data_IF_066764103077
#
_entry.id   IF_066764103077
#
_cell.length_a   1.000
_cell.length_b   1.000
_cell.length_c   1.000
_cell.angle_alpha   90.00
_cell.angle_beta   90.00
_cell.angle_gamma   90.00
#
_symmetry.space_group_name_H-M   'P 1'
#
loop_
_entity.id
_entity.type
_entity.pdbx_description
1 polymer ?
#
# COMPACT_ATOMS: atom_id res chain seq x y z
N UNK A 1 6.26 -22.44 -15.87
CA UNK A 1 5.95 -21.09 -15.03
C UNK A 1 4.40 -21.25 -15.44
N UNK A 2 3.98 -21.45 -13.99
CA UNK A 2 2.43 -21.65 -13.94
C UNK A 2 1.64 -20.67 -14.68
N UNK A 3 0.80 -20.12 -15.12
CA UNK A 3 -0.09 -19.08 -15.10
C UNK A 3 -0.13 -17.86 -14.13
N UNK A 4 -0.29 -18.20 -12.59
CA UNK A 4 -0.34 -17.60 -11.82
C UNK A 4 1.30 -16.11 -11.83
N UNK A 5 2.40 -17.33 -12.09
CA UNK A 5 4.18 -17.04 -11.51
C UNK A 5 4.05 -16.03 -13.00
N UNK A 6 3.49 -16.16 -14.15
CA UNK A 6 3.90 -15.22 -14.84
C UNK A 6 3.17 -14.13 -14.71
N UNK A 7 1.90 -13.90 -14.43
CA UNK A 7 1.62 -12.28 -13.90
C UNK A 7 2.23 -11.79 -12.97
N UNK A 8 2.64 -12.22 -12.14
CA UNK A 8 3.25 -12.05 -10.58
C UNK A 8 4.61 -11.59 -11.40
N UNK A 9 5.35 -12.50 -12.52
CA UNK A 9 6.35 -11.41 -13.04
C UNK A 9 6.12 -10.26 -13.43
N UNK A 10 5.28 -10.35 -14.33
CA UNK A 10 4.31 -9.23 -15.27
C UNK A 10 4.12 -7.82 -14.66
N UNK A 11 3.22 -7.75 -12.98
CA UNK A 11 3.29 -6.92 -12.34
C UNK A 11 4.82 -6.52 -11.57
N UNK A 12 5.61 -7.18 -10.92
CA UNK A 12 6.62 -6.88 -10.62
C UNK A 12 7.83 -6.01 -11.49
N UNK A 13 7.39 -6.50 -12.87
CA UNK A 13 8.52 -5.79 -14.01
C UNK A 13 7.50 -4.56 -14.09
N UNK A 14 6.24 -4.45 -13.88
CA UNK A 14 5.75 -3.23 -14.59
C UNK A 14 5.71 -2.30 -13.29
N UNK A 15 5.81 -2.71 -12.05
CA UNK A 15 6.08 -1.83 -10.84
C UNK A 15 7.33 -1.11 -11.00
N UNK A 16 8.16 -1.71 -10.95
CA UNK A 16 9.62 -1.51 -11.35
C UNK A 16 9.70 0.37 -12.22
N UNK A 17 8.75 0.30 -12.63
CA UNK A 17 8.58 1.84 -13.60
C UNK A 17 8.20 2.72 -12.86
N UNK A 18 6.61 2.31 -12.02
CA UNK A 18 6.12 3.26 -10.76
C UNK A 18 6.83 4.08 -9.79
N UNK A 19 7.42 2.51 -9.54
CA UNK A 19 8.79 3.11 -8.43
C UNK A 19 9.62 4.21 -8.33
N UNK A 20 10.30 3.74 -10.01
CA UNK A 20 11.18 4.90 -10.26
C UNK A 20 10.40 6.09 -10.68
N UNK A 21 9.35 6.34 -10.73
CA UNK A 21 8.60 7.61 -10.72
C UNK A 21 8.27 7.96 -9.68
N UNK A 22 7.83 7.57 -8.62
CA UNK A 22 7.49 7.77 -7.49
C UNK A 22 9.01 8.08 -6.37
N UNK A 23 9.69 7.67 -7.15
CA UNK A 23 11.33 8.07 -6.38
C UNK A 23 11.85 9.23 -6.72
N UNK A 24 11.30 9.62 -7.91
CA UNK A 24 11.80 10.63 -8.62
C UNK A 24 10.77 11.54 -8.35
N UNK A 25 9.30 11.50 -7.96
CA UNK A 25 8.68 12.47 -7.54
C UNK A 25 8.73 13.07 -6.01
N UNK A 26 9.52 12.42 -5.03
CA UNK A 26 9.57 12.24 -3.51
C UNK A 26 11.07 13.29 -4.15
N UNK A 27 11.86 12.97 -4.55
CA UNK A 27 13.21 13.86 -4.84
C UNK A 27 12.81 15.43 -5.51
N UNK A 28 11.87 15.28 -6.05
CA UNK A 28 11.39 16.85 -6.87
C UNK A 28 10.64 17.35 -5.38
N UNK A 29 9.95 16.63 -4.69
CA UNK A 29 9.66 17.36 -3.34
C UNK A 29 10.36 17.60 -2.31
N UNK A 30 11.52 17.30 -2.26
CA UNK A 30 12.73 17.72 -1.65
C UNK A 30 12.37 16.76 -0.16
N UNK A 31 12.27 15.23 0.15
CA UNK A 31 12.39 14.54 0.91
C UNK A 31 14.04 13.96 1.21
N UNK A 32 14.27 14.36 2.26
CA UNK A 32 15.55 13.63 2.69
C UNK A 32 16.29 11.97 2.23
N UNK A 33 16.90 11.44 1.61
CA UNK A 33 16.69 10.30 1.15
C UNK A 33 16.20 8.79 2.03
N UNK A 34 16.79 9.27 3.26
CA UNK A 34 16.26 8.25 4.50
C UNK A 34 14.70 8.10 3.90
N UNK A 35 14.06 8.97 4.28
CA UNK A 35 12.66 9.17 4.30
C UNK A 35 12.12 8.29 2.43
N UNK A 36 12.59 8.78 1.65
CA UNK A 36 12.75 8.12 0.16
C UNK A 36 12.91 7.08 0.35
N UNK A 37 13.62 6.03 0.80
CA UNK A 37 14.15 4.99 0.94
C UNK A 37 13.43 4.39 1.81
N UNK A 38 12.12 4.28 2.93
CA UNK A 38 11.23 4.43 3.52
C UNK A 38 10.04 4.29 2.75
N UNK A 39 9.51 5.64 2.35
CA UNK A 39 8.46 4.96 1.40
C UNK A 39 8.81 4.22 0.21
N UNK A 40 9.82 4.26 -0.72
CA UNK A 40 9.78 3.12 -1.72
C UNK A 40 9.86 1.95 -0.54
N UNK A 41 10.33 1.29 -0.23
CA UNK A 41 10.54 -0.04 0.67
C UNK A 41 8.89 -0.42 1.11
N UNK A 42 7.72 0.66 1.58
CA UNK A 42 6.75 0.17 1.59
C UNK A 42 5.82 0.45 0.79
N UNK A 43 6.22 0.77 -0.40
CA UNK A 43 5.43 0.97 -1.56
C UNK A 43 5.78 -0.60 -2.43
N UNK A 44 7.17 -1.15 -2.70
CA UNK A 44 7.62 -2.21 -2.95
C UNK A 44 6.63 -3.25 -2.41
N UNK A 45 6.91 -3.42 -1.46
CA UNK A 45 6.21 -4.22 0.02
C UNK A 45 4.62 -4.38 -0.55
N UNK A 46 4.21 -3.51 -0.33
CA UNK A 46 2.40 -3.22 -0.83
C UNK A 46 2.28 -3.75 -2.21
N UNK A 47 3.05 -3.13 -3.39
CA UNK A 47 2.89 -3.49 -4.83
C UNK A 47 3.32 -5.12 -5.05
N UNK A 48 4.55 -5.10 -4.63
CA UNK A 48 5.14 -6.64 -5.47
C UNK A 48 5.02 -7.44 -4.66
N UNK A 49 4.89 -7.83 -3.17
CA UNK A 49 4.55 -8.69 -2.13
C UNK A 49 2.97 -8.75 -1.86
N UNK A 50 2.30 -7.80 -1.39
CA UNK A 50 1.00 -7.98 -0.63
C UNK A 50 -0.22 -7.84 -1.92
N UNK A 51 0.01 -7.28 -2.88
CA UNK A 51 -0.96 -7.07 -4.54
C UNK A 51 -1.13 -8.46 -4.97
N UNK A 52 0.26 -9.36 -4.97
CA UNK A 52 0.64 -10.46 -5.76
C UNK A 52 0.14 -11.64 -4.38
N UNK A 53 -0.43 -11.47 -3.51
CA UNK A 53 -0.06 -12.59 -2.16
C UNK A 53 -1.54 -13.36 -2.78
N UNK A 54 -2.28 -13.26 -2.88
CA UNK A 54 -3.69 -14.38 -3.45
C UNK A 54 -3.69 -14.35 -5.03
N UNK A 55 -4.18 -13.20 -5.00
CA UNK A 55 -4.52 -12.79 -7.12
C UNK A 55 -3.21 -11.94 -7.83
N UNK A 56 -2.66 -11.93 -8.65
CA UNK A 56 -2.08 -10.92 -8.95
C UNK A 56 -3.18 -9.79 -9.38
N UNK A 57 -3.01 -8.77 -8.29
CA UNK A 57 -3.22 -7.58 -8.71
C UNK A 57 -2.91 -6.21 -9.19
N UNK A 58 -3.16 -5.70 -10.29
CA UNK A 58 -2.38 -4.36 -10.69
C UNK A 58 -2.45 -3.33 -10.17
N UNK A 59 -1.35 -2.32 -9.82
CA UNK A 59 -0.79 -1.29 -9.34
C UNK A 59 -2.71 -0.25 -9.11
N UNK A 60 -3.17 -0.36 -10.31
CA UNK A 60 -4.58 0.85 -10.78
C UNK A 60 -5.61 -0.01 -10.05
N UNK A 61 -5.52 -1.20 -9.74
CA UNK A 61 -6.61 -1.80 -9.06
C UNK A 61 -6.41 -1.76 -7.60
N UNK A 62 -5.15 -1.53 -6.83
CA UNK A 62 -4.64 -1.58 -5.99
C UNK A 62 -4.92 -0.24 -4.30
N UNK A 63 -5.74 0.71 -4.84
CA UNK A 63 -6.35 1.22 -4.51
C UNK A 63 -7.76 0.66 -3.31
N UNK A 64 -8.49 -0.15 -4.12
CA UNK A 64 -9.29 -1.18 -3.83
C UNK A 64 -8.94 -2.32 -2.56
N UNK A 65 -7.55 -2.38 -2.82
CA UNK A 65 -7.11 -3.24 -1.66
C UNK A 65 -6.29 -2.56 -0.96
N UNK A 66 -6.51 -1.45 -0.15
CA UNK A 66 -6.21 -0.77 0.67
C UNK A 66 -6.67 -1.04 2.42
N UNK A 67 -7.89 -1.04 2.26
CA UNK A 67 -8.68 -1.58 3.42
C UNK A 67 -8.67 -2.47 3.86
N UNK A 68 -8.80 -3.84 3.10
CA UNK A 68 -7.70 -4.99 3.44
C UNK A 68 -7.01 -5.50 3.66
N UNK A 69 -5.52 -4.79 3.25
CA UNK A 69 -4.06 -4.47 3.57
C UNK A 69 -4.20 -4.06 4.79
N UNK A 70 -4.89 -2.84 5.28
CA UNK A 70 -4.43 -2.27 6.85
C UNK A 70 -5.67 -2.49 7.81
N UNK A 71 -6.42 -3.10 7.32
CA UNK A 71 -7.31 -3.73 8.22
C UNK A 71 -7.13 -5.23 8.55
N UNK A 72 -6.78 -6.46 7.38
CA UNK A 72 -6.18 -7.53 7.86
C UNK A 72 -4.70 -8.16 7.56
N UNK A 73 -4.54 -7.77 6.37
CA UNK A 73 -3.24 -8.72 6.16
C UNK A 73 -2.01 -8.09 6.61
N UNK A 74 -1.89 -6.86 6.52
CA UNK A 74 -0.74 -6.14 7.14
C UNK A 74 -0.37 -6.24 8.66
N UNK A 75 -1.70 -6.27 9.20
CA UNK A 75 -1.80 -6.78 10.76
C UNK A 75 -1.43 -8.16 11.29
N UNK A 76 -2.33 -9.23 10.66
CA UNK A 76 -1.86 -10.65 11.00
C UNK A 76 -0.33 -11.09 10.42
N UNK A 77 -0.12 -10.60 8.94
CA UNK A 77 0.94 -11.18 8.60
C UNK A 77 2.06 -10.61 8.59
N UNK A 78 2.52 -9.28 9.11
CA UNK A 78 3.50 -8.95 9.12
C UNK A 78 3.83 -8.76 10.77
N UNK A 79 5.46 -9.16 11.14
CA UNK A 79 5.92 -9.17 12.46
C UNK A 79 5.88 -7.86 12.84
N UNK A 80 5.96 -6.81 12.02
CA UNK A 80 6.18 -5.14 12.35
C UNK A 80 5.10 -4.54 12.34
N UNK A 81 3.85 -5.40 12.12
CA UNK A 81 2.65 -4.24 12.57
C UNK A 81 2.03 -3.99 13.34
N UNK A 82 1.78 -2.83 14.00
CA UNK A 82 1.61 -1.71 14.85
C UNK A 82 0.87 -0.50 14.10
N UNK A 83 0.60 0.49 15.48
CA UNK A 83 0.01 1.76 15.05
C UNK A 83 0.70 2.34 14.11
N UNK A 84 1.59 2.35 14.83
CA UNK A 84 3.02 3.65 13.85
C UNK A 84 3.32 2.76 12.39
N UNK A 85 3.33 1.70 12.27
CA UNK A 85 3.39 1.17 11.11
C UNK A 85 2.36 1.14 9.84
N UNK A 86 1.17 1.00 10.85
CA UNK A 86 -0.05 1.72 9.47
C UNK A 86 -0.07 2.61 9.42
N UNK A 87 0.02 4.00 9.95
CA UNK A 87 0.68 5.07 9.87
C UNK A 87 1.35 5.52 8.71
N UNK A 88 2.76 4.55 8.80
CA UNK A 88 3.59 4.57 8.20
C UNK A 88 3.47 4.42 7.14
N UNK A 89 2.79 3.27 6.63
CA UNK A 89 2.24 2.61 5.20
C UNK A 89 1.07 3.29 4.64
N UNK A 90 0.25 3.92 5.53
CA UNK A 90 -0.80 4.95 4.60
C UNK A 90 -0.39 5.89 4.52
N UNK A 91 0.51 6.79 4.41
CA UNK A 91 1.33 7.25 4.69
C UNK A 91 2.05 7.80 3.02
N UNK A 92 3.07 6.20 3.02
CA UNK A 92 3.59 5.64 1.89
C UNK A 92 2.28 5.66 0.59
N UNK A 93 1.22 5.03 0.64
CA UNK A 93 0.00 5.05 -0.19
C UNK A 93 -0.32 6.07 -0.43
N UNK A 94 -0.66 6.90 0.38
CA UNK A 94 -1.31 8.20 -0.05
C UNK A 94 -0.27 9.19 -0.81
N UNK A 95 0.92 9.41 -0.73
CA UNK A 95 2.02 9.48 -1.53
C UNK A 95 1.97 9.09 -2.81
N UNK A 96 2.29 8.08 -2.81
CA UNK A 96 2.06 7.02 -4.76
C UNK A 96 1.17 7.16 -4.86
N UNK A 97 -0.06 7.53 -4.19
CA UNK A 97 -0.83 7.32 -5.40
C UNK A 97 -1.57 9.20 -5.85
N UNK A 98 -1.03 9.58 -5.01
CA UNK A 98 -0.83 10.61 -5.20
C UNK A 98 -0.04 10.78 -6.52
N UNK A 99 1.33 10.65 -6.16
CA UNK A 99 2.23 10.64 -7.96
C UNK A 99 1.37 9.66 -9.13
N UNK A 100 0.60 8.87 -8.69
CA UNK A 100 0.27 7.74 -9.64
C UNK A 100 -1.31 9.05 -10.21
N UNK A 101 -1.55 9.47 -9.70
CA UNK A 101 -2.76 10.25 -10.25
C UNK A 101 -2.37 11.72 -10.68
N UNK A 102 -1.20 12.50 -10.46
CA UNK A 102 -0.40 13.33 -10.86
C UNK A 102 0.13 13.06 -12.45
N UNK A 103 0.50 11.51 -12.86
CA UNK A 103 0.43 11.08 -14.31
C UNK A 103 0.14 10.13 -14.57
N UNK A 104 -1.51 10.55 -14.50
CA UNK A 104 -2.61 10.22 -15.39
C UNK A 104 -2.48 8.64 -15.69
N UNK A 105 -2.03 7.89 -14.39
CA UNK A 105 -1.79 6.56 -14.19
C UNK A 105 -3.11 6.11 -13.38
N UNK A 106 -3.77 6.88 -12.92
CA UNK A 106 -5.40 6.70 -12.12
C UNK A 106 -5.67 8.00 -11.86
N UNK A 107 -7.17 7.75 -12.22
CA UNK A 107 -8.04 9.57 -12.45
C UNK A 107 -7.81 10.32 -10.98
N UNK A 108 -8.36 11.39 -10.16
CA UNK A 108 -8.00 12.22 -9.27
C UNK A 108 -8.99 11.44 -8.15
N UNK A 109 -10.28 11.29 -8.47
CA UNK A 109 -11.48 11.20 -7.65
C UNK A 109 -10.97 9.72 -7.51
N UNK A 110 -10.13 8.66 -8.02
CA UNK A 110 -10.02 7.10 -7.38
C UNK A 110 -8.41 7.79 -6.40
N UNK A 111 -7.86 8.40 -6.23
CA UNK A 111 -6.84 9.31 -5.49
C UNK A 111 -7.95 9.65 -4.42
N UNK A 112 -9.13 10.88 -4.13
CA UNK A 112 -9.43 11.30 -3.63
C UNK A 112 -9.89 9.98 -2.65
N UNK A 113 -10.98 9.04 -3.24
CA UNK A 113 -11.69 8.32 -3.07
C UNK A 113 -10.96 7.45 -1.36
N UNK A 114 -9.67 6.98 -2.25
CA UNK A 114 -8.24 6.30 -1.54
C UNK A 114 -8.35 6.95 -0.23
N UNK A 115 -7.71 8.39 -0.44
CA UNK A 115 -7.83 9.12 1.16
C UNK A 115 -8.46 9.50 1.85
N UNK A 116 -10.10 9.38 1.48
CA UNK A 116 -11.29 9.21 2.52
C UNK A 116 -11.56 8.25 3.00
N UNK A 117 -11.11 6.83 2.30
CA UNK A 117 -11.21 6.07 3.36
C UNK A 117 -10.48 5.44 3.64
N UNK A 118 -8.97 5.63 3.92
CA UNK A 118 -8.28 5.69 4.44
C UNK A 118 -8.06 6.93 6.30
N UNK A 119 -8.95 7.53 5.78
CA UNK A 119 -9.08 8.87 6.76
C UNK A 119 -10.39 8.45 7.35
N UNK A 120 -11.26 7.99 7.18
CA UNK A 120 -12.59 7.70 8.06
C UNK A 120 -12.29 6.14 8.39
N UNK A 121 -11.69 5.33 8.16
CA UNK A 121 -11.11 4.15 8.60
C UNK A 121 -10.25 3.83 9.73
N UNK A 122 -9.34 5.10 9.69
CA UNK A 122 -7.62 4.88 10.81
C UNK A 122 -8.00 4.64 11.98
N UNK A 123 -8.97 5.10 12.67
CA UNK A 123 -9.43 4.46 14.33
C UNK A 123 -9.78 2.95 14.03
N UNK A 124 -10.98 2.36 13.46
CA UNK A 124 -11.31 1.50 13.47
C UNK A 124 -10.04 0.43 13.30
N UNK A 125 -8.65 0.89 11.77
CA UNK A 125 -7.36 0.22 11.66
C UNK A 125 -6.94 0.06 13.09
N UNK A 126 -6.74 0.98 14.13
CA UNK A 126 -6.33 0.71 15.44
C UNK A 126 -7.04 -0.01 16.33
N UNK A 127 -8.07 0.18 16.68
CA UNK A 127 -9.03 -1.02 16.93
C UNK A 127 -8.73 -2.19 16.81
N UNK A 128 -8.50 -2.38 15.48
CA UNK A 128 -8.07 -4.02 14.83
C UNK A 128 -6.85 -4.65 15.10
N UNK A 129 -5.98 -3.64 15.25
CA UNK A 129 -4.55 -4.00 16.11
C UNK A 129 -4.55 -3.66 17.46
N UNK A 130 -5.30 -3.48 18.09
CA UNK A 130 -5.45 -3.31 19.63
C UNK A 130 -5.68 -4.81 19.97
N UNK A 131 -6.93 -5.24 19.18
CA UNK A 131 -7.53 -6.51 19.52
C UNK A 131 -6.34 -7.53 19.19
N UNK A 132 -6.03 -7.33 17.62
CA UNK A 132 -5.05 -8.56 17.35
C UNK A 132 -3.35 -8.54 18.80
N UNK A 133 -3.42 -7.76 19.11
CA UNK A 133 -2.31 -7.59 20.10
C UNK A 133 -2.64 -8.07 21.55
N UNK A 134 -4.29 -7.75 21.69
CA UNK A 134 -5.07 -8.88 22.64
C UNK A 134 -5.61 -9.67 23.05
N UNK A 135 -5.14 -10.60 21.46
CA UNK A 135 -5.48 -11.99 21.18
C UNK A 135 -7.25 -11.95 21.03
N UNK A 136 -8.06 -11.20 20.67
CA UNK A 136 -9.32 -10.63 20.37
C UNK A 136 -9.72 -10.49 19.14
N UNK A 137 -8.47 -10.22 18.26
CA UNK A 137 -8.95 -9.89 16.92
C UNK A 137 -9.84 -10.70 16.07
N UNK A 138 -11.19 -10.72 15.78
CA UNK A 138 -11.77 -10.92 14.42
C UNK A 138 -11.95 -10.74 13.27
N UNK A 139 -11.77 -11.03 12.15
CA UNK A 139 -11.33 -11.03 11.21
C UNK A 139 -12.68 -10.17 10.62
N UNK A 140 -12.32 -8.94 10.09
CA UNK A 140 -13.24 -8.14 9.37
C UNK A 140 -13.47 -8.32 8.02
N UNK A 141 -14.46 -9.62 7.83
CA UNK A 141 -15.04 -10.16 6.63
C UNK A 141 -14.06 -11.26 6.22
#
# INVERSE_FOLDING_TARGET
MDNYEKEVNKNVKRNETFLLEFEKYLKEKGLADKTIRKHLYNMEFFLNTYLNYYEPTKMEDGPDKVFEFLSDWFIRKCMWSSKSSIKEYSTSIKKFYKCMSDNNHISSEIYEDLCEEIKENMDYFFELMDDYDNGNFVYPF
#
